data_IF_283685517935
#
_entry.id   IF_283685517935
#
_cell.length_a   1.000
_cell.length_b   1.000
_cell.length_c   1.000
_cell.angle_alpha   90.00
_cell.angle_beta   90.00
_cell.angle_gamma   90.00
#
_symmetry.space_group_name_H-M   'P 1'
#
loop_
_entity.id
_entity.type
_entity.pdbx_description
1 polymer ?
#
# COMPACT_ATOMS: atom_id res chain seq x y z
N UNK A 1 -27.24 35.86 -47.73
CA UNK A 1 -28.25 35.18 -46.26
C UNK A 1 -28.09 33.42 -47.31
N UNK A 2 -27.66 32.74 -46.60
CA UNK A 2 -27.87 31.60 -46.95
C UNK A 2 -27.11 30.52 -45.78
N UNK A 3 -27.94 30.04 -44.95
CA UNK A 3 -26.70 29.63 -43.87
C UNK A 3 -25.93 28.09 -44.38
N UNK A 4 -24.62 28.31 -43.62
CA UNK A 4 -24.09 27.26 -43.70
C UNK A 4 -23.80 26.69 -42.09
N UNK A 5 -24.58 25.14 -42.60
CA UNK A 5 -24.83 24.14 -41.58
C UNK A 5 -23.58 23.59 -41.25
N UNK A 6 -23.34 24.02 -39.78
CA UNK A 6 -21.92 23.69 -38.88
C UNK A 6 -22.40 22.99 -38.63
N UNK A 7 -22.64 21.57 -38.20
CA UNK A 7 -23.16 20.79 -36.76
C UNK A 7 -21.56 20.45 -36.14
N UNK A 8 -21.68 20.67 -34.85
CA UNK A 8 -20.68 20.77 -33.87
C UNK A 8 -20.25 19.43 -33.63
N UNK A 9 -18.78 18.46 -33.62
CA UNK A 9 -18.30 17.54 -32.90
C UNK A 9 -19.07 17.59 -31.69
N UNK A 10 -19.93 16.90 -31.20
CA UNK A 10 -20.21 16.31 -29.95
C UNK A 10 -19.78 15.25 -30.00
N UNK A 11 -19.04 14.43 -29.61
CA UNK A 11 -18.81 12.97 -28.75
C UNK A 11 -16.93 12.82 -28.52
N UNK A 12 -16.17 13.65 -28.75
CA UNK A 12 -14.57 13.23 -28.30
C UNK A 12 -14.82 13.28 -26.93
N UNK A 13 -15.81 14.32 -25.89
CA UNK A 13 -15.37 14.69 -24.39
C UNK A 13 -16.29 13.37 -23.76
N UNK A 14 -17.08 12.61 -24.10
CA UNK A 14 -18.07 11.24 -23.16
C UNK A 14 -16.75 9.84 -22.77
N UNK A 15 -15.73 9.74 -23.92
CA UNK A 15 -14.97 8.64 -23.88
C UNK A 15 -13.37 8.57 -22.63
N UNK A 16 -13.30 9.71 -22.14
CA UNK A 16 -12.06 10.47 -21.52
C UNK A 16 -12.95 10.36 -19.82
N UNK A 17 -14.08 9.96 -19.71
CA UNK A 17 -15.01 10.38 -18.47
C UNK A 17 -15.00 8.94 -17.40
N UNK A 18 -14.68 7.97 -18.18
CA UNK A 18 -14.46 6.37 -17.81
C UNK A 18 -13.23 5.77 -17.84
N UNK A 19 -12.25 6.45 -17.63
CA UNK A 19 -10.80 6.02 -18.08
C UNK A 19 -10.05 6.37 -16.73
N UNK A 20 -9.24 5.58 -15.95
CA UNK A 20 -8.42 5.50 -14.75
C UNK A 20 -6.87 5.68 -15.41
N UNK A 21 -6.42 6.89 -14.80
CA UNK A 21 -5.09 7.22 -15.88
C UNK A 21 -4.27 6.32 -14.94
N UNK A 22 -4.20 5.74 -14.20
CA UNK A 22 -3.16 5.06 -12.84
C UNK A 22 -3.51 4.18 -12.48
N UNK A 23 -4.90 3.61 -11.75
CA UNK A 23 -5.69 3.02 -11.40
C UNK A 23 -6.16 1.91 -11.78
N UNK A 24 -6.21 1.90 -13.21
CA UNK A 24 -6.67 0.36 -14.16
C UNK A 24 -6.12 -0.68 -14.03
N UNK A 25 -4.83 -1.15 -13.64
CA UNK A 25 -4.78 -2.05 -13.04
C UNK A 25 -5.27 -2.75 -12.06
N UNK A 26 -6.23 -1.69 -11.49
CA UNK A 26 -6.85 -2.20 -9.90
C UNK A 26 -8.43 -2.60 -10.68
N UNK A 27 -8.65 -1.90 -11.36
CA UNK A 27 -10.05 -2.39 -12.35
C UNK A 27 -10.06 -3.69 -12.49
N UNK A 28 -8.68 -4.05 -13.77
CA UNK A 28 -8.45 -5.31 -14.52
C UNK A 28 -8.13 -6.21 -12.93
N UNK A 29 -7.44 -5.84 -12.32
CA UNK A 29 -7.39 -7.32 -11.15
C UNK A 29 -8.31 -7.89 -10.05
N UNK A 30 -9.37 -6.49 -10.09
CA UNK A 30 -10.64 -7.02 -9.19
C UNK A 30 -11.09 -7.85 -10.45
N UNK A 31 -11.24 -7.61 -11.73
CA UNK A 31 -12.12 -8.18 -12.52
C UNK A 31 -11.80 -9.95 -12.93
N UNK A 32 -10.48 -9.50 -12.41
CA UNK A 32 -9.46 -11.12 -12.54
C UNK A 32 -10.07 -12.11 -11.27
N UNK A 33 -9.74 -11.22 -10.57
CA UNK A 33 -10.04 -11.64 -8.92
C UNK A 33 -11.60 -12.29 -8.92
N UNK A 34 -12.98 -11.58 -9.16
CA UNK A 34 -14.00 -11.72 -9.52
C UNK A 34 -13.96 -12.95 -10.47
N UNK A 35 -13.71 -13.19 -11.29
CA UNK A 35 -13.85 -14.05 -12.13
C UNK A 35 -13.35 -15.56 -11.58
N UNK A 36 -11.92 -15.18 -11.30
CA UNK A 36 -11.45 -16.79 -10.04
C UNK A 36 -12.15 -17.29 -9.40
N UNK A 37 -12.78 -16.04 -8.44
CA UNK A 37 -13.70 -16.66 -7.27
C UNK A 37 -15.03 -17.16 -7.49
N UNK A 38 -15.34 -16.47 -8.80
CA UNK A 38 -16.72 -16.60 -9.18
C UNK A 38 -16.41 -18.11 -9.95
N UNK A 39 -15.55 -18.46 -10.47
CA UNK A 39 -15.54 -20.04 -11.57
C UNK A 39 -15.13 -20.50 -10.27
N UNK A 40 -14.38 -20.88 -8.69
CA UNK A 40 -13.72 -21.56 -7.77
C UNK A 40 -15.56 -21.69 -7.10
N UNK A 41 -16.35 -20.94 -7.26
CA UNK A 41 -17.59 -20.94 -6.07
C UNK A 41 -18.37 -21.59 -7.27
N UNK A 42 -18.73 -21.31 -8.41
CA UNK A 42 -19.34 -22.37 -9.17
C UNK A 42 -19.19 -23.67 -9.05
N UNK A 43 -17.75 -24.16 -9.53
CA UNK A 43 -17.21 -25.59 -9.40
C UNK A 43 -17.65 -25.68 -7.87
N UNK A 44 -17.35 -25.25 -6.77
CA UNK A 44 -17.40 -26.10 -5.24
C UNK A 44 -19.03 -25.97 -5.37
N UNK A 45 -19.93 -24.94 -5.70
CA UNK A 45 -21.39 -25.07 -6.22
C UNK A 45 -21.79 -26.19 -6.35
N UNK A 46 -21.43 -26.70 -7.66
CA UNK A 46 -22.10 -27.82 -8.47
C UNK A 46 -21.27 -29.18 -7.74
N UNK A 47 -20.11 -29.37 -7.22
CA UNK A 47 -19.78 -30.11 -6.42
C UNK A 47 -20.18 -30.51 -5.36
N UNK A 48 -21.30 -29.60 -4.64
CA UNK A 48 -21.66 -29.44 -3.25
C UNK A 48 -22.86 -30.73 -3.00
N UNK A 49 -23.59 -31.46 -3.37
CA UNK A 49 -23.39 -33.06 -3.50
C UNK A 49 -25.06 -32.40 -2.68
N UNK A 50 -25.20 -33.32 -1.43
CA UNK A 50 -26.06 -33.01 -0.79
C UNK A 50 -26.42 -31.40 -0.03
N UNK A 51 -25.80 -30.58 0.06
CA UNK A 51 -25.46 -29.75 0.40
C UNK A 51 -25.98 -28.34 -0.51
N UNK A 52 -26.15 -28.51 -1.44
CA UNK A 52 -26.52 -27.95 -2.93
C UNK A 52 -27.21 -27.06 -2.68
N UNK A 53 -29.34 -27.59 -2.02
CA UNK A 53 -30.05 -26.74 -1.36
C UNK A 53 -29.82 -25.69 -0.88
N UNK A 54 -29.10 -26.24 0.38
CA UNK A 54 -28.58 -24.85 1.31
C UNK A 54 -27.84 -24.09 0.54
N UNK A 55 -26.69 -24.42 0.19
CA UNK A 55 -25.61 -22.90 -0.36
C UNK A 55 -26.98 -22.07 -1.25
N UNK A 56 -27.39 -22.80 -1.95
CA UNK A 56 -28.77 -21.96 -2.89
C UNK A 56 -29.82 -21.44 -2.33
N UNK A 57 -30.19 -21.60 -1.15
CA UNK A 57 -30.71 -20.79 -0.26
C UNK A 57 -30.39 -19.37 0.12
N UNK A 58 -29.33 -19.76 0.66
CA UNK A 58 -27.89 -18.74 1.24
C UNK A 58 -27.85 -18.06 -0.05
N UNK A 59 -27.67 -18.39 -0.76
CA UNK A 59 -27.25 -17.63 -2.28
C UNK A 59 -28.84 -16.68 -2.73
N UNK A 60 -29.85 -17.16 -2.42
CA UNK A 60 -30.90 -16.54 -2.62
C UNK A 60 -31.43 -15.42 -1.79
N UNK A 61 -30.94 -15.65 -0.06
CA UNK A 61 -30.78 -14.83 0.69
C UNK A 61 -30.20 -13.65 0.69
N UNK A 62 -28.91 -13.59 0.77
CA UNK A 62 -28.05 -13.19 0.26
C UNK A 62 -28.31 -12.07 -0.70
N UNK A 63 -28.52 -12.64 -2.00
CA UNK A 63 -29.41 -11.77 -3.43
C UNK A 63 -30.23 -10.81 -3.34
N UNK A 64 -31.29 -11.41 -2.20
CA UNK A 64 -32.61 -10.89 -1.90
C UNK A 64 -32.33 -9.88 -0.75
N UNK A 65 -31.54 -10.17 0.12
CA UNK A 65 -31.35 -8.58 1.06
C UNK A 65 -29.74 -7.55 0.38
N UNK A 66 -29.04 -8.08 -0.13
CA UNK A 66 -28.02 -7.27 -0.30
C UNK A 66 -27.90 -6.91 -1.81
N UNK A 67 -29.51 -7.51 -2.59
CA UNK A 67 -29.51 -6.84 -4.41
C UNK A 67 -29.67 -5.71 -4.39
N UNK A 68 -30.37 -5.18 -3.67
CA UNK A 68 -31.10 -3.81 -3.45
C UNK A 68 -30.06 -2.15 -3.25
N UNK A 69 -29.25 -3.04 -2.27
CA UNK A 69 -28.49 -2.34 -2.21
C UNK A 69 -27.22 -2.34 -2.74
N UNK A 70 -26.53 -3.35 -3.18
CA UNK A 70 -26.10 -3.13 -4.69
C UNK A 70 -26.46 -2.85 -5.40
N UNK A 71 -27.43 -2.71 -6.00
CA UNK A 71 -27.89 -1.49 -7.46
C UNK A 71 -28.12 -0.47 -6.86
N UNK A 72 -28.16 0.46 -5.83
CA UNK A 72 -27.90 1.32 -5.35
C UNK A 72 -26.32 1.80 -5.30
N UNK A 73 -25.70 1.49 -4.96
CA UNK A 73 -24.33 1.37 -4.36
C UNK A 73 -23.38 1.30 -5.43
N UNK A 74 -23.40 0.00 -6.25
CA UNK A 74 -22.39 -0.20 -7.50
C UNK A 74 -21.49 0.95 -8.33
N UNK A 75 -22.05 1.70 -8.17
CA UNK A 75 -21.52 2.56 -9.18
C UNK A 75 -20.39 3.74 -8.04
N UNK A 76 -20.27 3.63 -6.96
CA UNK A 76 -20.25 4.94 -5.70
C UNK A 76 -18.50 4.30 -5.27
N UNK A 77 -18.07 2.99 -5.48
CA UNK A 77 -16.29 2.25 -5.50
C UNK A 77 -15.70 3.17 -6.62
N UNK A 78 -16.17 2.89 -7.98
CA UNK A 78 -15.90 3.01 -9.11
C UNK A 78 -15.85 4.96 -9.37
N UNK A 79 -16.61 5.69 -8.71
CA UNK A 79 -16.27 6.93 -8.56
C UNK A 79 -15.63 7.67 -7.73
N UNK A 80 -15.51 6.96 -6.62
CA UNK A 80 -14.73 6.49 -5.68
C UNK A 80 -12.92 6.04 -6.46
N UNK A 81 -12.94 5.66 -6.74
CA UNK A 81 -11.72 5.23 -7.40
C UNK A 81 -10.80 6.46 -8.34
N UNK A 82 -12.18 6.75 -9.12
CA UNK A 82 -11.64 7.86 -10.55
C UNK A 82 -11.13 8.85 -9.85
N UNK A 83 -11.82 9.53 -9.25
CA UNK A 83 -11.25 10.41 -7.56
C UNK A 83 -10.22 10.39 -7.01
N UNK A 84 -10.04 9.34 -6.21
CA UNK A 84 -8.81 8.71 -5.81
C UNK A 84 -7.52 8.58 -6.87
N UNK A 85 -7.81 8.15 -8.12
CA UNK A 85 -6.60 7.91 -9.51
C UNK A 85 -6.72 9.73 -9.98
N UNK A 86 -7.23 10.60 -9.74
CA UNK A 86 -7.44 11.90 -9.85
C UNK A 86 -6.22 12.81 -9.38
N UNK A 87 -6.71 12.50 -8.06
CA UNK A 87 -5.73 12.69 -6.32
C UNK A 87 -4.27 12.08 -6.68
N UNK A 88 -4.29 10.69 -7.64
CA UNK A 88 -3.19 10.32 -7.54
C UNK A 88 -2.19 10.66 -8.54
N UNK A 89 -2.65 11.42 -9.93
CA UNK A 89 -2.29 12.01 -10.90
C UNK A 89 -1.44 13.75 -10.18
N UNK A 90 -2.52 14.32 -9.21
CA UNK A 90 -1.83 15.47 -8.88
C UNK A 90 -0.74 14.88 -7.48
N UNK A 91 -1.08 14.23 -6.94
CA UNK A 91 0.44 14.03 -6.00
C UNK A 91 1.17 12.95 -6.69
N UNK A 92 1.33 12.17 -7.63
CA UNK A 92 2.91 12.21 -8.78
C UNK A 92 3.18 13.47 -9.19
N UNK A 93 2.74 13.64 -9.44
CA UNK A 93 3.02 15.51 -10.39
C UNK A 93 3.92 16.52 -9.35
N UNK A 94 3.43 16.71 -8.28
CA UNK A 94 4.11 17.16 -6.93
C UNK A 94 5.02 16.45 -6.44
N UNK A 95 5.20 14.67 -6.58
CA UNK A 95 5.89 14.09 -6.11
C UNK A 95 7.49 13.94 -7.10
N UNK A 96 7.22 13.92 -7.99
CA UNK A 96 7.86 14.29 -9.42
C UNK A 96 8.71 15.29 -9.44
N UNK A 97 8.23 16.37 -9.06
CA UNK A 97 8.85 17.75 -9.02
C UNK A 97 9.66 17.66 -7.95
N UNK A 98 9.72 17.13 -6.77
CA UNK A 98 10.50 16.94 -5.15
C UNK A 98 11.07 15.76 -4.93
N UNK A 99 10.89 14.94 -5.61
CA UNK A 99 11.72 13.45 -5.56
C UNK A 99 13.31 14.06 -6.25
N UNK A 100 14.05 13.84 -4.91
CA UNK A 100 15.34 14.28 -6.18
C UNK A 100 16.01 12.83 -7.13
N UNK A 101 16.44 13.21 -8.02
CA UNK A 101 16.60 11.67 -9.15
C UNK A 101 17.75 10.93 -8.21
N UNK A 102 18.74 11.14 -7.41
CA UNK A 102 19.18 10.16 -7.19
C UNK A 102 18.03 9.11 -6.16
N UNK A 103 16.87 9.26 -5.76
CA UNK A 103 16.22 8.37 -5.65
C UNK A 103 15.23 7.65 -6.16
N UNK A 104 15.19 7.77 -7.78
CA UNK A 104 15.02 7.64 -8.89
C UNK A 104 16.15 6.45 -9.36
N UNK A 105 16.90 6.93 -9.41
CA UNK A 105 18.04 5.89 -9.42
C UNK A 105 18.04 4.98 -8.59
N UNK A 106 18.28 5.11 -7.46
CA UNK A 106 18.62 3.99 -6.30
C UNK A 106 17.66 2.83 -6.18
N UNK A 107 16.46 3.65 -6.17
CA UNK A 107 15.01 2.44 -7.33
C UNK A 107 15.37 1.26 -7.56
N UNK A 108 15.82 1.75 -8.91
CA UNK A 108 16.20 1.38 -10.65
C UNK A 108 16.90 0.27 -9.98
N UNK A 109 18.38 0.99 -9.39
CA UNK A 109 19.29 -0.01 -9.04
C UNK A 109 18.79 -0.77 -8.34
N UNK A 110 18.06 -0.87 -6.90
CA UNK A 110 17.51 -1.89 -6.22
C UNK A 110 16.92 -2.73 -6.84
N UNK A 111 15.67 -2.58 -7.77
CA UNK A 111 14.76 -3.04 -8.27
C UNK A 111 15.57 -4.45 -9.54
N UNK A 112 16.43 -3.51 -10.65
CA UNK A 112 17.83 -4.25 -11.37
C UNK A 112 18.22 -5.36 -10.77
N UNK A 113 18.79 -5.02 -8.86
CA UNK A 113 19.55 -6.10 -8.27
C UNK A 113 18.80 -7.16 -7.97
N UNK A 114 16.89 -6.61 -7.62
CA UNK A 114 16.45 -7.95 -7.14
C UNK A 114 16.19 -8.74 -8.45
N UNK A 115 15.71 -8.03 -9.35
CA UNK A 115 15.48 -9.09 -10.86
C UNK A 115 16.53 -10.40 -10.88
N UNK A 116 17.96 -9.59 -10.78
CA UNK A 116 19.07 -10.49 -11.22
C UNK A 116 19.76 -11.53 -9.76
N UNK A 117 19.08 -10.91 -8.74
CA UNK A 117 19.37 -12.08 -7.44
C UNK A 117 17.68 -13.44 -7.98
N UNK A 118 16.73 -12.73 -8.36
CA UNK A 118 15.69 -13.83 -8.59
C UNK A 118 15.77 -14.54 -9.34
N UNK A 119 16.37 -14.23 -10.92
CA UNK A 119 16.98 -14.68 -12.11
C UNK A 119 18.23 -16.15 -11.49
N UNK A 120 18.97 -15.54 -10.62
CA UNK A 120 19.71 -16.60 -9.79
C UNK A 120 19.39 -17.20 -8.90
N UNK A 121 18.70 -17.08 -8.25
CA UNK A 121 17.56 -17.51 -7.50
C UNK A 121 16.99 -19.16 -8.25
N UNK A 122 16.45 -18.55 -9.63
CA UNK A 122 15.94 -19.18 -10.13
C UNK A 122 16.84 -20.23 -10.99
N UNK A 123 17.62 -20.04 -11.11
CA UNK A 123 19.03 -21.08 -12.13
C UNK A 123 19.41 -22.20 -11.06
N UNK A 124 19.67 -21.36 -9.78
CA UNK A 124 20.22 -22.31 -8.46
C UNK A 124 18.83 -23.29 -7.79
N UNK A 125 18.04 -23.26 -7.97
CA UNK A 125 16.72 -23.74 -7.50
C UNK A 125 16.62 -24.88 -8.84
N UNK A 126 16.40 -24.42 -9.97
CA UNK A 126 16.82 -25.88 -10.78
C UNK A 126 17.61 -26.46 -11.15
N UNK A 127 19.02 -26.43 -10.36
CA UNK A 127 19.83 -26.85 -10.02
C UNK A 127 20.30 -28.14 -8.62
N UNK A 128 19.78 -27.15 -7.75
CA UNK A 128 19.49 -28.46 -6.46
C UNK A 128 18.15 -28.75 -7.24
N UNK A 129 17.45 -28.83 -7.93
CA UNK A 129 16.27 -30.14 -7.69
C UNK A 129 17.49 -31.33 -9.20
N UNK A 130 18.26 -30.68 -9.00
CA UNK A 130 18.63 -32.06 -10.13
C UNK A 130 20.15 -32.52 -9.04
N UNK A 131 20.90 -31.91 -8.13
CA UNK A 131 22.27 -32.45 -7.79
C UNK A 131 22.14 -32.68 -6.34
N UNK A 132 21.03 -31.57 -5.56
CA UNK A 132 20.47 -32.13 -4.14
C UNK A 132 21.56 -31.64 -2.88
N UNK A 133 21.82 -29.66 -3.91
CA UNK A 133 23.05 -29.22 -3.17
C UNK A 133 22.60 -28.12 -2.54
N UNK A 134 21.64 -28.47 -1.58
CA UNK A 134 20.89 -27.74 -0.78
C UNK A 134 21.64 -26.88 -0.03
N UNK A 135 22.80 -27.07 0.81
CA UNK A 135 23.80 -26.43 1.47
C UNK A 135 24.60 -25.80 1.11
N UNK A 136 25.16 -25.84 -0.36
CA UNK A 136 25.56 -24.80 -1.21
C UNK A 136 25.08 -23.74 -1.37
N UNK A 137 23.40 -23.48 -1.87
CA UNK A 137 22.74 -22.98 -1.96
C UNK A 137 22.09 -22.13 -0.56
N UNK A 138 22.01 -22.97 0.25
CA UNK A 138 21.83 -21.82 1.38
C UNK A 138 23.39 -21.01 2.35
N UNK A 139 24.20 -21.74 1.80
CA UNK A 139 25.30 -20.78 1.68
C UNK A 139 26.03 -19.76 1.07
N UNK A 140 25.43 -19.65 -0.79
CA UNK A 140 25.18 -18.39 -1.11
C UNK A 140 24.24 -17.28 -0.60
N UNK A 141 23.22 -18.10 -0.14
CA UNK A 141 22.09 -16.96 -0.08
C UNK A 141 22.14 -16.44 1.07
N UNK A 142 23.21 -17.07 2.39
CA UNK A 142 23.67 -16.31 3.39
C UNK A 142 24.95 -15.20 3.52
N UNK A 143 25.55 -15.58 1.80
CA UNK A 143 26.57 -14.71 1.59
C UNK A 143 26.00 -13.50 0.70
N UNK A 144 24.83 -13.60 0.06
CA UNK A 144 24.39 -12.64 -0.37
C UNK A 144 23.56 -11.76 0.84
N UNK A 145 22.96 -12.59 1.67
CA UNK A 145 22.11 -11.58 2.79
C UNK A 145 23.43 -10.60 3.69
N UNK A 146 24.42 -11.06 4.25
CA UNK A 146 25.76 -10.93 4.93
C UNK A 146 26.07 -9.48 3.69
N UNK A 147 25.93 -9.81 2.63
CA UNK A 147 26.66 -8.20 1.97
C UNK A 147 25.71 -7.10 1.82
N UNK A 148 24.38 -7.14 1.32
CA UNK A 148 23.64 -6.93 1.24
C UNK A 148 22.74 -5.78 2.30
N UNK A 149 22.56 -6.95 3.35
CA UNK A 149 22.43 -6.17 4.82
C UNK A 149 22.49 -4.75 5.60
N UNK A 150 23.82 -4.77 5.54
CA UNK A 150 24.54 -3.44 6.24
C UNK A 150 24.13 -2.44 4.69
N UNK A 151 24.08 -2.13 3.50
CA UNK A 151 23.89 -1.04 2.41
C UNK A 151 22.08 -0.76 2.72
N UNK A 152 21.02 -2.24 2.80
CA UNK A 152 19.73 -2.36 3.21
C UNK A 152 19.24 -1.15 4.54
N UNK A 153 20.50 -1.48 5.17
CA UNK A 153 20.15 -0.81 6.51
C UNK A 153 20.82 0.85 6.49
N UNK A 154 21.49 0.85 5.67
CA UNK A 154 21.73 2.06 5.75
C UNK A 154 20.85 3.24 4.62
N UNK A 155 20.46 2.24 3.66
CA UNK A 155 19.11 3.15 2.86
C UNK A 155 18.09 3.29 3.82
N UNK A 156 17.39 2.21 4.28
CA UNK A 156 16.35 2.12 4.81
C UNK A 156 16.72 3.57 6.25
N UNK A 157 17.73 3.40 7.14
CA UNK A 157 17.85 4.57 8.17
C UNK A 157 18.15 6.31 7.87
N UNK A 158 18.35 6.47 6.19
CA UNK A 158 18.38 7.54 5.92
C UNK A 158 17.00 7.91 4.94
N UNK A 159 16.53 7.26 4.64
CA UNK A 159 14.79 7.32 3.90
C UNK A 159 13.84 7.12 5.03
N UNK A 160 13.87 6.34 6.07
CA UNK A 160 12.65 6.17 6.89
C UNK A 160 12.61 7.48 7.30
N UNK A 161 13.29 8.02 7.87
CA UNK A 161 12.80 9.88 8.55
C UNK A 161 12.37 10.54 7.49
N UNK A 162 12.72 10.71 6.26
CA UNK A 162 11.74 11.00 5.05
C UNK A 162 10.74 10.73 4.61
N UNK A 163 10.37 9.35 4.38
CA UNK A 163 9.06 8.74 4.51
C UNK A 163 7.84 8.80 5.43
N UNK A 164 8.27 9.15 6.62
CA UNK A 164 7.55 9.30 7.71
C UNK A 164 7.33 10.83 7.75
N UNK A 165 7.98 12.00 7.55
CA UNK A 165 7.51 13.23 7.08
C UNK A 165 6.42 13.31 6.11
N UNK A 166 7.09 12.60 4.99
CA UNK A 166 5.84 12.90 4.06
C UNK A 166 4.69 11.91 4.21
N UNK A 167 4.71 10.79 4.71
CA UNK A 167 3.32 10.21 5.17
C UNK A 167 2.61 11.15 6.21
N UNK A 168 3.06 11.39 7.07
CA UNK A 168 2.09 12.67 7.81
C UNK A 168 1.90 13.96 7.38
N UNK A 169 2.82 14.32 6.18
CA UNK A 169 2.24 15.44 5.69
C UNK A 169 0.91 15.26 4.80
N UNK A 170 1.12 13.53 4.23
CA UNK A 170 0.11 13.80 3.10
C UNK A 170 -0.90 13.01 4.25
N UNK A 171 -1.19 12.48 5.11
CA UNK A 171 -2.15 12.24 6.10
C UNK A 171 -2.92 13.15 6.41
N UNK A 172 -2.06 14.23 6.80
CA UNK A 172 -2.40 15.59 7.59
C UNK A 172 -3.45 16.49 6.15
N UNK A 173 -2.79 16.13 5.03
CA UNK A 173 -3.21 16.98 4.00
C UNK A 173 -5.04 15.98 3.52
N UNK A 174 -4.72 14.64 3.31
CA UNK A 174 -6.25 13.92 3.57
C UNK A 174 -6.97 14.24 4.32
N UNK A 175 -6.45 14.56 6.22
CA UNK A 175 -7.58 15.06 6.83
C UNK A 175 -8.25 16.54 6.66
N UNK A 176 -8.04 17.21 5.42
CA UNK A 176 -8.60 18.50 5.29
C UNK A 176 -9.56 17.90 4.07
N UNK A 177 -9.65 16.73 3.35
CA UNK A 177 -10.49 16.39 2.41
C UNK A 177 -11.89 16.07 3.30
N UNK A 178 -13.48 16.70 2.83
CA UNK A 178 -14.61 16.46 3.70
C UNK A 178 -15.28 15.01 4.32
N UNK A 179 -14.80 13.78 3.31
CA UNK A 179 -15.22 12.75 4.40
C UNK A 179 -13.91 11.67 4.76
N UNK A 180 -12.79 12.31 4.76
CA UNK A 180 -11.42 11.59 4.77
C UNK A 180 -11.45 11.41 6.58
N UNK A 181 -11.66 11.77 7.75
CA UNK A 181 -11.88 11.84 8.55
C UNK A 181 -12.67 11.27 9.52
N UNK A 182 -13.75 10.55 8.66
CA UNK A 182 -14.65 9.66 8.91
C UNK A 182 -14.43 8.44 8.61
N UNK A 183 -13.89 8.52 7.19
CA UNK A 183 -13.22 7.00 7.16
C UNK A 183 -12.16 6.54 7.63
N UNK A 184 -11.43 7.63 8.32
CA UNK A 184 -10.19 7.05 9.02
C UNK A 184 -10.16 6.78 10.42
N UNK A 185 -11.61 7.37 11.10
CA UNK A 185 -11.99 6.60 12.69
C UNK A 185 -12.60 5.31 12.19
N UNK A 186 -12.64 4.81 11.17
CA UNK A 186 -12.96 3.19 10.49
C UNK A 186 -11.72 2.40 10.22
N UNK A 187 -10.96 3.07 9.44
CA UNK A 187 -9.48 2.09 8.70
C UNK A 187 -8.62 2.44 9.91
N UNK A 188 -8.52 3.19 10.78
CA UNK A 188 -7.12 3.30 11.70
C UNK A 188 -7.24 2.15 12.12
N UNK A 189 -8.28 2.39 13.49
CA UNK A 189 -8.80 1.01 14.41
C UNK A 189 -8.61 -0.02 13.61
N UNK A 190 -9.60 -0.64 12.32
CA UNK A 190 -9.22 -2.12 11.75
C UNK A 190 -7.99 -2.20 11.16
N UNK A 191 -7.24 -1.21 10.56
CA UNK A 191 -5.50 -1.45 10.17
C UNK A 191 -4.67 -1.93 11.59
N UNK A 192 -4.92 -1.60 12.82
CA UNK A 192 -4.19 -1.60 13.84
C UNK A 192 -4.19 -3.18 14.50
N UNK A 193 -5.85 -3.76 14.53
CA UNK A 193 -6.56 -4.83 14.66
C UNK A 193 -6.03 -5.78 13.67
N UNK A 194 -5.86 -5.68 12.60
CA UNK A 194 -5.47 -6.74 11.50
C UNK A 194 -3.63 -6.45 12.01
N UNK A 195 -3.20 -5.74 11.94
CA UNK A 195 -1.63 -5.61 11.77
C UNK A 195 -1.12 -6.60 13.32
N UNK A 196 -1.94 -6.17 14.51
CA UNK A 196 -1.44 -6.53 16.02
C UNK A 196 -1.98 -8.51 15.43
N UNK A 197 -3.00 -8.45 14.71
CA UNK A 197 -3.09 -10.46 14.72
C UNK A 197 -1.94 -10.82 13.60
N UNK A 198 -1.77 -10.41 11.94
CA UNK A 198 -0.68 -10.58 11.60
C UNK A 198 0.87 -10.56 12.54
N UNK A 199 1.07 -9.45 13.52
CA UNK A 199 2.37 -10.00 14.19
C UNK A 199 2.27 -10.86 15.11
N UNK A 200 1.01 -11.20 15.91
CA UNK A 200 0.89 -12.69 16.54
C UNK A 200 1.19 -13.60 15.48
N UNK A 201 0.75 -13.59 14.91
CA UNK A 201 1.18 -14.99 13.65
C UNK A 201 1.83 -15.25 12.98
N UNK A 202 2.98 -14.13 13.17
CA UNK A 202 3.95 -14.34 12.46
C UNK A 202 4.69 -14.81 13.97
N UNK A 203 4.83 -14.24 14.84
CA UNK A 203 5.86 -14.84 16.24
C UNK A 203 4.79 -16.23 16.57
N UNK A 204 4.09 -16.34 16.29
CA UNK A 204 3.52 -17.61 16.90
C UNK A 204 3.99 -18.37 15.48
N UNK A 205 4.26 -18.71 14.60
CA UNK A 205 5.13 -19.12 13.75
C UNK A 205 6.26 -19.02 13.40
N UNK A 206 7.49 -18.29 13.87
CA UNK A 206 8.68 -18.06 14.58
C UNK A 206 9.25 -19.00 15.63
N UNK A 207 7.95 -19.02 17.21
CA UNK A 207 8.00 -19.83 18.09
C UNK A 207 8.00 -21.19 17.55
N UNK A 208 7.43 -21.48 16.52
CA UNK A 208 7.39 -23.20 16.18
C UNK A 208 8.53 -23.84 15.21
N UNK A 209 8.90 -22.64 14.61
CA UNK A 209 10.40 -22.63 13.79
C UNK A 209 9.94 -22.88 12.68
N UNK A 210 8.66 -22.50 11.87
CA UNK A 210 8.54 -22.31 10.34
C UNK A 210 9.40 -21.08 10.15
N UNK A 211 10.21 -22.16 8.95
CA UNK A 211 11.13 -21.54 8.21
C UNK A 211 10.94 -20.31 7.66
N UNK A 212 9.41 -20.31 7.33
CA UNK A 212 9.02 -19.39 6.23
C UNK A 212 8.71 -17.81 7.29
N UNK A 213 8.56 -18.03 8.49
CA UNK A 213 8.55 -16.95 9.34
C UNK A 213 9.41 -15.96 9.65
N UNK A 214 10.53 -16.42 9.56
CA UNK A 214 11.91 -15.33 9.61
C UNK A 214 11.76 -14.19 8.30
N UNK A 215 11.48 -14.57 7.22
CA UNK A 215 11.23 -13.53 6.72
C UNK A 215 9.86 -13.27 6.63
N UNK A 216 9.44 -12.99 7.59
CA UNK A 216 7.96 -11.84 7.48
C UNK A 216 8.20 -10.99 8.47
N UNK A 217 8.21 -9.67 8.05
CA UNK A 217 8.73 -8.70 8.88
C UNK A 217 7.93 -8.57 10.10
N UNK A 218 7.65 -7.70 11.63
CA UNK A 218 6.53 -7.24 12.24
C UNK A 218 6.52 -6.03 11.84
N UNK A 219 5.23 -5.71 11.66
CA UNK A 219 4.80 -3.89 11.31
C UNK A 219 4.62 -3.53 12.64
N UNK A 220 5.69 -2.36 12.57
CA UNK A 220 5.86 -2.00 14.12
C UNK A 220 4.88 -0.48 14.71
N UNK A 221 3.70 -1.17 15.17
CA UNK A 221 2.34 -0.17 14.97
C UNK A 221 2.28 0.71 15.94
N UNK A 222 3.24 0.56 17.01
CA UNK A 222 3.74 1.56 18.03
C UNK A 222 4.52 2.91 17.54
N UNK A 223 5.18 2.93 16.66
CA UNK A 223 5.92 3.55 16.62
C UNK A 223 4.89 4.37 15.12
N UNK A 224 4.49 3.49 14.48
CA UNK A 224 3.50 4.43 13.65
C UNK A 224 2.59 5.62 14.30
N UNK A 225 2.30 4.68 15.19
CA UNK A 225 0.93 4.81 15.86
C UNK A 225 2.06 6.71 16.47
N UNK A 226 2.95 6.58 17.44
CA UNK A 226 3.99 7.69 17.83
C UNK A 226 4.27 8.81 16.89
N UNK A 227 4.21 8.63 15.74
CA UNK A 227 4.95 9.47 14.31
C UNK A 227 3.86 10.19 14.05
N UNK A 228 2.30 9.90 14.62
CA UNK A 228 1.09 10.89 13.92
C UNK A 228 0.58 11.05 15.11
N UNK A 229 0.73 10.78 15.81
CA UNK A 229 0.72 11.77 17.12
C UNK A 229 1.56 13.06 17.95
N UNK A 230 2.47 12.64 17.21
CA UNK A 230 3.80 14.06 17.69
C UNK A 230 3.38 15.42 17.23
N UNK A 231 2.40 15.60 16.29
CA UNK A 231 2.44 17.03 15.17
C UNK A 231 2.22 17.76 16.29
N UNK A 232 1.77 18.25 17.43
CA UNK A 232 1.02 19.23 18.18
C UNK A 232 1.99 19.76 19.27
N UNK A 233 3.34 19.94 19.17
CA UNK A 233 3.65 20.29 20.46
C UNK A 233 5.44 20.45 20.50
N UNK A 234 5.95 21.93 19.32
CA UNK A 234 6.43 22.89 19.34
C UNK A 234 6.39 23.76 18.19
N UNK A 235 5.61 24.74 18.85
CA UNK A 235 5.38 26.39 18.54
C UNK A 235 4.78 26.99 19.87
N UNK A 236 6.03 27.56 20.79
CA UNK A 236 5.40 28.59 21.76
C UNK A 236 7.10 28.87 21.84
N UNK A 237 7.41 30.43 20.97
CA UNK A 237 7.84 31.28 21.88
C UNK A 237 9.51 31.27 22.72
N UNK A 238 10.45 31.28 21.50
CA UNK A 238 11.53 31.76 21.97
C UNK A 238 11.79 33.22 22.11
N UNK A 239 11.08 33.53 23.38
CA UNK A 239 11.39 34.72 24.06
C UNK A 239 12.70 34.79 24.84
N UNK A 240 13.72 35.13 24.07
CA UNK A 240 14.96 35.78 24.46
C UNK A 240 14.98 36.52 25.87
N UNK A 241 15.43 36.32 27.21
CA UNK A 241 15.51 36.66 28.39
C UNK A 241 16.82 37.92 27.64
N UNK A 242 16.45 38.84 27.89
CA UNK A 242 17.13 40.49 28.29
C UNK A 242 18.73 39.97 29.16
N UNK A 243 19.35 40.04 29.38
CA UNK A 243 20.70 40.20 30.40
C UNK A 243 20.75 41.81 30.64
N UNK A 244 20.16 42.34 31.63
CA UNK A 244 20.65 43.07 32.24
C UNK A 244 21.04 43.03 33.49
N UNK A 245 22.40 43.90 33.90
CA UNK A 245 22.08 43.30 35.78
C UNK A 245 24.20 43.48 35.51
N UNK A 246 24.44 44.65 35.60
CA UNK A 246 25.25 45.50 36.33
C UNK A 246 26.71 44.57 37.06
N UNK A 247 27.62 45.25 36.37
CA UNK A 247 29.50 45.46 36.95
C UNK A 247 29.08 45.85 38.54
N UNK A 248 29.61 44.89 39.44
CA UNK A 248 30.22 45.17 40.93
C UNK A 248 31.73 44.64 40.98
N UNK A 249 32.53 45.22 41.07
CA UNK A 249 34.01 45.37 41.72
C UNK A 249 34.41 45.78 43.11
N UNK A 250 34.60 45.29 43.69
CA UNK A 250 35.47 45.15 44.93
C UNK A 250 35.75 44.18 45.74
N UNK A 251 37.13 44.11 45.93
CA UNK A 251 38.00 43.14 47.16
C UNK A 251 37.49 42.28 48.00
#
# INVERSE_FOLDING_TARGET
MAESDVRPPTDAVAEDERKLKYLDFVQVTAIYVIVCFSTLYEYGKGNSGPLKPGVQAVEATVKTVIGPVYEKFHDIPFDLLKFIDLKVVELITEVDSHVPSLLKQASSQALLIAHKASEIARDLASEVHRDGLVDIASNIAKSLYTKYEPTAKELYAKYEPVAEKNAVSAWRSMYKLPLFPQVAQILVPTAAYWSEKYNRAVTYALERGFAVAYYLPAIPVERIAKVFEGGGAVENGDSVPMIDGTVASAQ
#
